data_IF_440700123552
#
_entry.id   IF_440700123552
#
_cell.length_a   1.000
_cell.length_b   1.000
_cell.length_c   1.000
_cell.angle_alpha   90.00
_cell.angle_beta   90.00
_cell.angle_gamma   90.00
#
_symmetry.space_group_name_H-M   'P 1'
#
loop_
_entity.id
_entity.type
_entity.pdbx_description
1 polymer ?
#
# COMPACT_ATOMS: atom_id res chain seq x y z
N UNK A 1 -20.11 22.65 22.48
CA UNK A 1 -20.18 21.49 22.19
C UNK A 1 -19.03 20.26 22.37
N UNK A 2 -17.91 20.81 22.83
CA UNK A 2 -16.55 20.46 23.04
C UNK A 2 -16.08 20.27 24.51
N UNK A 3 -17.32 20.26 25.38
CA UNK A 3 -17.01 19.75 27.15
C UNK A 3 -17.82 18.54 27.43
N UNK A 4 -18.10 17.05 26.80
CA UNK A 4 -17.92 16.38 26.68
C UNK A 4 -16.94 15.82 27.07
N UNK A 5 -16.69 14.28 28.00
CA UNK A 5 -15.92 13.51 28.08
C UNK A 5 -16.14 12.31 27.22
N UNK A 6 -14.68 12.43 26.18
CA UNK A 6 -15.12 11.43 24.98
C UNK A 6 -15.41 9.94 26.22
N UNK A 7 -15.18 9.02 25.87
CA UNK A 7 -15.51 7.67 26.17
C UNK A 7 -14.27 6.49 25.73
N UNK A 8 -13.93 6.69 24.86
CA UNK A 8 -13.53 5.34 24.17
C UNK A 8 -11.95 6.55 23.87
N UNK A 9 -11.68 7.48 22.74
CA UNK A 9 -10.75 7.94 21.86
C UNK A 9 -10.04 8.95 23.09
N UNK A 10 -8.41 8.79 23.00
CA UNK A 10 -7.82 9.49 23.51
C UNK A 10 -7.52 10.75 22.66
N UNK A 11 -7.80 11.96 22.66
CA UNK A 11 -7.90 13.51 22.36
C UNK A 11 -6.16 13.84 22.24
N UNK A 12 -5.93 13.45 22.82
CA UNK A 12 -4.06 13.35 23.25
C UNK A 12 -3.09 12.27 21.86
N UNK A 13 -3.81 11.42 21.97
CA UNK A 13 -3.56 10.40 20.44
C UNK A 13 -3.63 11.48 19.31
N UNK A 14 -4.96 11.22 19.28
CA UNK A 14 -5.40 12.19 17.62
C UNK A 14 -4.17 12.97 17.27
N UNK A 15 -4.38 14.01 18.39
CA UNK A 15 -3.29 15.17 18.11
C UNK A 15 -2.05 15.28 17.85
N UNK A 16 -1.59 13.97 18.18
CA UNK A 16 0.14 13.43 18.43
C UNK A 16 0.10 12.96 17.38
N UNK A 17 -0.80 12.05 16.49
CA UNK A 17 -0.62 11.05 15.59
C UNK A 17 -1.24 11.28 13.97
N UNK A 18 -2.55 12.27 14.12
CA UNK A 18 -3.02 13.15 13.03
C UNK A 18 -2.55 14.52 12.69
N UNK A 19 -2.42 15.10 13.51
CA UNK A 19 -1.94 16.64 13.90
C UNK A 19 -2.84 17.34 12.66
N UNK A 20 -2.02 18.33 11.91
CA UNK A 20 -2.69 19.17 10.92
C UNK A 20 -2.77 18.05 9.59
N UNK A 21 -2.96 17.03 9.80
CA UNK A 21 -3.79 15.79 8.67
C UNK A 21 -5.23 15.24 9.16
N UNK A 22 -5.47 15.86 10.28
CA UNK A 22 -7.04 15.58 10.30
C UNK A 22 -7.87 16.31 9.84
N UNK A 23 -8.77 15.51 9.56
CA UNK A 23 -9.92 15.75 8.40
C UNK A 23 -10.74 17.39 8.45
N UNK A 24 -11.07 17.47 9.84
CA UNK A 24 -11.00 18.67 10.64
C UNK A 24 -10.36 18.87 12.05
N UNK A 25 -10.60 20.20 12.73
CA UNK A 25 -9.87 20.28 13.77
C UNK A 25 -10.23 19.17 14.49
N UNK A 26 -8.86 18.10 15.04
CA UNK A 26 -7.83 17.44 15.88
C UNK A 26 -9.42 16.92 16.76
N UNK A 27 -9.21 17.93 17.74
CA UNK A 27 -10.88 17.91 18.91
C UNK A 27 -11.93 17.75 18.34
N UNK A 28 -12.44 18.10 17.72
CA UNK A 28 -13.60 17.97 16.69
C UNK A 28 -13.89 16.64 15.97
N UNK A 29 -12.70 16.35 15.96
CA UNK A 29 -12.58 15.30 14.96
C UNK A 29 -12.66 14.03 16.03
N UNK A 30 -11.52 14.11 17.01
CA UNK A 30 -12.00 13.26 18.03
C UNK A 30 -13.50 12.90 18.74
N UNK A 31 -14.11 14.06 18.49
CA UNK A 31 -15.80 13.70 19.17
C UNK A 31 -16.22 13.21 18.08
N UNK A 32 -16.48 13.71 17.17
CA UNK A 32 -16.87 12.80 15.94
C UNK A 32 -16.42 11.19 15.73
N UNK A 33 -15.29 11.02 16.14
CA UNK A 33 -15.10 9.43 15.87
C UNK A 33 -15.40 9.02 17.21
N UNK A 34 -15.18 9.49 18.17
CA UNK A 34 -15.76 9.13 19.70
C UNK A 34 -17.33 8.91 19.10
N UNK A 35 -18.02 9.50 18.52
CA UNK A 35 -20.03 9.48 18.31
C UNK A 35 -20.17 8.27 17.52
N UNK A 36 -19.12 8.32 16.17
CA UNK A 36 -18.67 6.91 15.44
C UNK A 36 -19.01 5.83 16.37
N UNK A 37 -17.98 5.73 17.49
CA UNK A 37 -17.55 4.31 17.99
C UNK A 37 -18.75 3.91 18.91
N UNK A 38 -19.41 4.92 19.66
CA UNK A 38 -20.41 4.78 20.34
C UNK A 38 -21.60 4.31 19.12
N UNK A 39 -21.76 4.74 18.16
CA UNK A 39 -23.12 4.23 17.12
C UNK A 39 -22.45 3.05 17.00
N UNK A 40 -21.95 2.33 16.38
CA UNK A 40 -21.21 1.04 15.99
C UNK A 40 -21.21 0.26 17.23
N UNK A 41 -20.74 0.52 18.66
CA UNK A 41 -20.93 -0.61 19.81
C UNK A 41 -22.17 -0.45 20.02
N UNK A 42 -23.16 0.29 20.50
CA UNK A 42 -24.68 -0.04 21.15
C UNK A 42 -25.53 -0.03 20.26
N UNK A 43 -25.65 0.35 18.82
CA UNK A 43 -26.79 0.56 17.80
C UNK A 43 -26.25 -0.44 16.50
N UNK A 44 -24.94 -0.36 16.81
CA UNK A 44 -24.54 -1.43 15.19
C UNK A 44 -24.52 -0.74 13.94
N UNK A 45 -24.79 0.54 14.07
CA UNK A 45 -24.78 1.54 12.68
C UNK A 45 -23.34 1.13 12.11
N UNK A 46 -23.56 1.27 10.64
CA UNK A 46 -22.23 0.84 9.37
C UNK A 46 -22.16 1.96 8.87
N UNK A 47 -23.03 2.96 8.94
CA UNK A 47 -23.34 4.33 7.82
C UNK A 47 -23.60 5.40 8.49
N UNK A 48 -23.20 6.33 8.36
CA UNK A 48 -23.28 7.67 8.23
C UNK A 48 -23.40 8.77 7.74
N UNK A 49 -23.93 9.78 7.03
CA UNK A 49 -23.91 11.12 6.30
C UNK A 49 -24.88 12.05 6.77
N UNK A 50 -25.04 12.92 5.72
CA UNK A 50 -26.74 14.02 5.97
C UNK A 50 -27.49 14.03 6.34
N UNK A 51 -28.01 12.72 5.62
CA UNK A 51 -29.18 12.04 6.16
C UNK A 51 -29.70 10.86 7.16
N UNK A 52 -28.60 11.29 8.47
CA UNK A 52 -28.52 10.14 9.37
C UNK A 52 -27.24 9.26 9.28
N UNK A 53 -27.90 7.90 10.36
CA UNK A 53 -27.35 6.69 10.34
C UNK A 53 -27.78 5.84 10.00
N UNK A 54 -26.90 4.96 9.73
CA UNK A 54 -28.11 3.20 9.42
C UNK A 54 -27.18 2.11 10.22
N UNK A 55 -28.28 1.04 10.25
CA UNK A 55 -27.64 -0.39 10.62
C UNK A 55 -27.31 -0.88 9.02
N UNK A 56 -26.95 -1.76 9.33
CA UNK A 56 -26.82 -3.10 7.79
C UNK A 56 -27.90 -3.45 7.57
N UNK A 57 -27.86 -3.77 5.60
CA UNK A 57 -28.63 -5.13 5.37
C UNK A 57 -27.71 -5.60 4.83
N UNK A 58 -27.51 -6.79 4.97
CA UNK A 58 -28.22 -7.83 6.25
C UNK A 58 -27.82 -6.96 7.46
N UNK A 59 -28.71 -7.35 8.51
CA UNK A 59 -28.69 -6.86 9.63
C UNK A 59 -27.71 -7.97 10.62
N UNK A 60 -27.10 -8.88 10.13
CA UNK A 60 -26.43 -9.76 10.76
C UNK A 60 -24.55 -9.05 11.02
N UNK A 61 -24.62 -7.94 10.27
CA UNK A 61 -23.05 -7.50 10.38
C UNK A 61 -23.28 -6.53 11.93
N UNK A 62 -24.56 -5.53 11.45
CA UNK A 62 -24.52 -4.76 12.98
C UNK A 62 -24.89 -5.31 14.34
N UNK A 63 -25.52 -6.69 14.18
CA UNK A 63 -25.37 -7.04 15.48
C UNK A 63 -24.02 -8.03 15.57
N UNK A 64 -23.30 -8.46 14.98
CA UNK A 64 -21.71 -8.74 15.17
C UNK A 64 -20.91 -7.28 15.61
N UNK A 65 -21.34 -6.23 15.12
CA UNK A 65 -20.34 -5.22 15.98
C UNK A 65 -20.81 -4.38 17.16
N UNK A 66 -22.20 -4.88 17.55
CA UNK A 66 -22.20 -4.29 19.00
C UNK A 66 -21.33 -5.02 20.26
N UNK A 67 -21.23 -4.00 20.81
CA UNK A 67 -20.10 -4.08 22.18
C UNK A 67 -18.63 -4.83 21.89
N UNK A 68 -18.26 -4.37 20.65
CA UNK A 68 -16.61 -4.63 19.79
C UNK A 68 -15.84 -3.42 20.10
N UNK A 69 -16.13 -2.19 20.09
CA UNK A 69 -15.85 -1.14 20.91
C UNK A 69 -15.50 -1.38 22.32
N UNK A 70 -16.22 -1.82 22.95
CA UNK A 70 -16.19 -2.22 24.39
C UNK A 70 -14.94 -3.15 24.45
N UNK A 71 -15.08 -3.83 23.62
CA UNK A 71 -13.54 -5.07 23.85
C UNK A 71 -12.28 -4.44 23.49
N UNK A 72 -12.36 -3.68 22.48
CA UNK A 72 -11.02 -3.12 22.17
C UNK A 72 -10.56 -1.98 23.04
N UNK A 73 -11.55 -1.56 23.84
CA UNK A 73 -10.97 -0.50 24.91
C UNK A 73 -10.32 -1.38 25.98
N UNK A 74 -11.36 -2.55 26.31
CA UNK A 74 -10.98 -3.82 27.37
C UNK A 74 -9.59 -4.20 27.16
N UNK A 75 -9.43 -4.18 25.79
CA UNK A 75 -8.10 -4.83 25.10
C UNK A 75 -6.95 -4.09 25.48
N UNK A 76 -7.21 -2.41 25.19
CA UNK A 76 -6.18 -2.09 25.48
C UNK A 76 -5.87 -1.58 26.87
N UNK A 77 -7.03 -1.55 28.12
CA UNK A 77 -7.12 -1.56 29.33
C UNK A 77 -6.28 -2.49 30.24
N UNK A 78 -5.91 -3.76 29.15
CA UNK A 78 -6.08 -4.67 30.26
C UNK A 78 -5.32 -5.99 29.84
N UNK A 79 -4.04 -5.37 30.03
CA UNK A 79 -2.75 -5.90 28.98
C UNK A 79 -2.08 -7.44 29.74
N UNK A 80 -2.62 -8.01 30.35
CA UNK A 80 -1.21 -8.81 30.92
C UNK A 80 -1.32 -10.13 30.16
N UNK A 81 0.04 -10.10 29.98
CA UNK A 81 0.28 -11.32 29.27
C UNK A 81 0.73 -10.77 27.50
N UNK A 82 0.18 -9.78 26.84
CA UNK A 82 0.04 -8.94 25.96
C UNK A 82 1.52 -8.36 25.82
N UNK A 83 1.86 -8.28 24.16
CA UNK A 83 3.53 -7.41 23.85
C UNK A 83 2.34 -5.67 23.83
N UNK A 84 3.17 -5.08 23.91
CA UNK A 84 2.94 -3.28 23.69
C UNK A 84 2.02 -3.07 22.41
N UNK A 85 2.39 -3.93 21.61
CA UNK A 85 2.16 -3.78 20.05
C UNK A 85 0.90 -4.36 19.76
N UNK A 86 0.63 -5.28 20.28
CA UNK A 86 -0.88 -6.81 20.27
C UNK A 86 -2.21 -5.67 20.36
N UNK A 87 -2.85 -5.66 18.83
CA UNK A 87 -3.86 -5.77 19.02
C UNK A 87 -5.21 -6.44 19.09
N UNK A 88 -6.22 -6.39 19.54
CA UNK A 88 -7.68 -7.12 19.53
C UNK A 88 -7.63 -7.48 17.72
N UNK A 89 -7.84 -8.72 17.74
CA UNK A 89 -8.48 -9.10 16.28
C UNK A 89 -8.90 -10.34 16.43
N UNK A 90 -10.23 -10.02 17.30
CA UNK A 90 -11.10 -10.50 16.94
C UNK A 90 -12.43 -10.34 16.26
N UNK A 91 -12.26 -9.50 15.47
CA UNK A 91 -12.82 -8.74 14.32
C UNK A 91 -12.03 -8.42 13.64
N UNK A 92 -12.63 -8.10 12.27
CA UNK A 92 -11.88 -7.85 10.84
C UNK A 92 -13.03 -7.11 10.34
N UNK A 93 -12.21 -5.47 10.20
CA UNK A 93 -13.13 -4.63 9.96
C UNK A 93 -12.08 -3.11 9.57
N UNK A 94 -13.29 -2.29 8.80
CA UNK A 94 -12.31 -1.03 8.66
C UNK A 94 -13.81 0.38 8.87
N UNK A 95 -13.04 0.83 9.60
CA UNK A 95 -14.00 2.39 9.57
C UNK A 95 -13.22 3.28 8.27
N UNK A 96 -14.19 3.51 7.18
CA UNK A 96 -13.94 4.67 6.53
C UNK A 96 -14.24 6.16 6.40
N UNK A 97 -13.76 6.97 6.43
CA UNK A 97 -14.28 8.35 7.06
C UNK A 97 -14.07 9.41 5.53
N UNK A 98 -15.04 9.42 4.68
CA UNK A 98 -14.55 10.43 3.70
C UNK A 98 -15.09 11.80 3.43
N UNK A 99 -14.42 12.61 2.93
CA UNK A 99 -15.04 14.26 3.08
C UNK A 99 -14.34 14.43 1.90
N UNK A 100 -16.00 14.82 0.86
CA UNK A 100 -16.12 14.94 -0.57
C UNK A 100 -16.02 16.72 -0.50
N UNK A 101 -15.07 17.13 -0.02
CA UNK A 101 -14.69 19.03 0.13
C UNK A 101 -15.77 19.45 -0.97
N UNK A 102 -15.29 19.30 -2.33
CA UNK A 102 -16.22 19.77 -3.30
C UNK A 102 -17.61 19.13 -3.90
N UNK A 103 -18.15 18.51 -3.41
CA UNK A 103 -19.55 18.21 -2.69
C UNK A 103 -20.37 18.34 -1.47
N UNK A 104 -19.59 19.27 -0.38
CA UNK A 104 -20.09 19.54 0.75
C UNK A 104 -20.62 18.54 1.55
N UNK A 105 -20.21 16.90 1.34
CA UNK A 105 -20.32 15.31 1.28
C UNK A 105 -19.30 15.09 2.46
N UNK A 106 -19.63 14.57 3.70
CA UNK A 106 -18.80 13.99 4.72
C UNK A 106 -19.73 12.59 4.93
N UNK A 107 -19.26 11.68 4.85
CA UNK A 107 -20.12 10.28 5.02
C UNK A 107 -19.05 9.26 6.04
N UNK A 108 -19.21 8.17 6.68
CA UNK A 108 -18.14 7.11 7.28
C UNK A 108 -19.23 5.93 7.41
N UNK A 109 -18.14 5.32 6.92
CA UNK A 109 -18.79 3.83 6.70
C UNK A 109 -17.64 2.24 7.56
N UNK A 110 -18.74 1.11 7.71
CA UNK A 110 -18.05 0.26 8.03
C UNK A 110 -17.62 -0.83 6.79
N UNK A 111 -16.42 -1.34 6.93
CA UNK A 111 -16.13 -2.34 5.89
C UNK A 111 -16.09 -3.44 6.17
N UNK A 112 -17.06 -4.29 6.52
CA UNK A 112 -17.39 -5.33 7.06
C UNK A 112 -16.42 -7.33 6.59
N UNK A 113 -14.90 -6.57 6.80
CA UNK A 113 -14.41 -8.02 6.16
C UNK A 113 -14.88 -9.10 6.69
N UNK A 114 -15.57 -9.46 8.15
CA UNK A 114 -15.63 -10.47 8.95
C UNK A 114 -16.49 -11.13 8.36
N UNK A 115 -17.71 -10.53 7.29
CA UNK A 115 -18.73 -11.04 6.74
C UNK A 115 -18.47 -11.07 5.29
N UNK A 116 -17.53 -10.27 4.49
CA UNK A 116 -17.12 -9.70 3.03
C UNK A 116 -15.44 -11.03 3.50
N UNK A 117 -15.94 -11.95 3.83
CA UNK A 117 -14.50 -12.97 3.45
C UNK A 117 -12.99 -12.96 2.94
N UNK A 118 -13.12 -12.62 1.69
CA UNK A 118 -12.44 -12.53 0.53
C UNK A 118 -11.72 -11.63 0.68
N UNK A 119 -11.96 -10.63 1.64
CA UNK A 119 -11.44 -9.01 1.75
C UNK A 119 -10.52 -8.97 3.49
N UNK A 120 -11.01 -10.72 4.00
CA UNK A 120 -9.93 -10.64 5.13
C UNK A 120 -9.04 -10.52 5.34
N UNK A 121 -8.40 -10.36 6.73
CA UNK A 121 -6.67 -10.21 6.44
C UNK A 121 -6.49 -11.51 7.31
N UNK A 122 -5.21 -12.12 7.16
CA UNK A 122 -4.84 -13.12 8.11
C UNK A 122 -5.10 -13.05 8.98
N UNK A 123 -5.07 -14.09 10.10
CA UNK A 123 -5.53 -14.16 11.48
C UNK A 123 -4.68 -13.45 12.16
N UNK A 124 -3.44 -13.35 11.84
CA UNK A 124 -2.41 -12.74 12.60
C UNK A 124 -2.38 -11.31 12.47
N UNK A 125 -2.84 -10.54 11.26
CA UNK A 125 -3.20 -9.20 11.11
C UNK A 125 -4.48 -8.85 11.05
N UNK A 126 -5.45 -9.31 11.30
CA UNK A 126 -6.66 -8.87 11.82
C UNK A 126 -6.65 -7.59 12.51
N UNK A 127 -7.29 -6.53 12.60
CA UNK A 127 -7.19 -4.98 13.14
C UNK A 127 -8.41 -4.40 12.82
N UNK A 128 -8.62 -3.43 13.23
CA UNK A 128 -9.84 -2.04 13.51
C UNK A 128 -8.74 -1.06 12.50
N UNK A 129 -9.03 -0.64 11.42
CA UNK A 129 -8.17 0.48 10.50
C UNK A 129 -9.11 1.13 10.75
N UNK A 130 -8.76 2.76 10.50
CA UNK A 130 -9.76 3.54 9.99
C UNK A 130 -9.35 4.34 9.01
N UNK A 131 -9.41 4.93 7.81
CA UNK A 131 -8.98 5.13 6.82
C UNK A 131 -9.63 7.06 6.26
N UNK A 132 -9.00 7.58 6.23
CA UNK A 132 -9.35 8.68 6.35
C UNK A 132 -9.13 9.32 4.45
N UNK A 133 -10.20 9.24 4.27
CA UNK A 133 -10.41 9.83 2.83
C UNK A 133 -10.77 11.30 2.93
N UNK A 134 -9.49 12.09 2.77
CA UNK A 134 -10.18 13.80 2.56
C UNK A 134 -9.30 14.63 2.84
N UNK A 135 -8.10 14.50 1.87
CA UNK A 135 -6.90 14.54 1.74
C UNK A 135 -6.31 14.14 -0.49
N UNK A 136 -6.43 15.42 -1.18
CA UNK A 136 -5.80 15.14 -2.70
C UNK A 136 -4.77 15.78 -2.63
N UNK A 137 -3.93 14.94 -3.41
CA UNK A 137 -2.01 15.39 -4.03
C UNK A 137 -2.23 15.59 -5.39
N UNK A 138 -2.00 16.81 -5.61
CA UNK A 138 -2.35 17.24 -7.17
C UNK A 138 -3.53 16.65 -8.00
N UNK A 139 -4.86 16.08 -7.42
CA UNK A 139 -5.87 16.22 -7.71
C UNK A 139 -6.59 14.42 -7.46
N UNK A 140 -4.89 13.73 -7.35
CA UNK A 140 -4.94 12.17 -6.93
C UNK A 140 -5.87 12.22 -5.09
N UNK A 141 -6.40 11.02 -5.04
CA UNK A 141 -6.91 11.18 -3.56
C UNK A 141 -5.83 10.52 -2.89
N UNK A 142 -5.65 10.90 -1.76
CA UNK A 142 -4.91 10.40 -0.49
C UNK A 142 -5.41 10.14 0.79
N UNK A 143 -5.43 8.71 1.08
CA UNK A 143 -6.21 8.47 2.16
C UNK A 143 -4.78 8.12 3.23
N UNK A 144 -4.98 8.80 4.44
CA UNK A 144 -4.39 7.81 5.69
C UNK A 144 -4.82 7.10 6.99
N UNK A 145 -3.98 6.60 7.10
CA UNK A 145 -4.51 4.95 7.82
C UNK A 145 -4.01 5.03 9.01
N UNK A 146 -4.65 4.43 10.22
CA UNK A 146 -4.00 3.88 11.13
C UNK A 146 -5.27 2.80 11.89
N UNK A 147 -4.35 1.95 12.90
CA UNK A 147 -5.40 1.04 13.70
C UNK A 147 -5.94 1.85 14.80
N UNK A 148 -7.22 1.82 14.74
CA UNK A 148 -8.15 2.64 15.96
C UNK A 148 -7.57 2.59 17.43
N UNK A 149 -7.01 1.22 17.77
CA UNK A 149 -6.71 0.88 18.99
C UNK A 149 -5.43 1.94 19.61
N UNK A 150 -4.56 2.65 18.35
CA UNK A 150 -3.56 3.46 18.50
C UNK A 150 -4.04 4.66 19.06
N UNK A 151 -5.70 5.20 18.59
CA UNK A 151 -6.34 6.59 18.99
C UNK A 151 -7.03 6.30 19.95
N UNK A 152 -7.23 5.28 20.36
CA UNK A 152 -7.91 4.59 21.54
C UNK A 152 -7.18 5.10 23.17
N UNK A 153 -7.86 5.18 24.30
CA UNK A 153 -7.83 5.34 25.15
C UNK A 153 -7.15 3.93 25.79
N UNK A 154 -5.73 4.12 27.05
CA UNK A 154 -5.61 2.80 27.65
C UNK A 154 -4.36 2.08 26.48
N UNK A 155 -4.19 2.88 25.24
CA UNK A 155 -3.35 1.95 24.60
C UNK A 155 -1.78 2.39 24.86
N UNK A 156 -0.74 1.29 25.09
CA UNK A 156 0.66 1.71 25.72
C UNK A 156 1.48 2.62 25.15
N UNK A 157 2.08 2.87 25.52
CA UNK A 157 3.04 4.07 25.47
C UNK A 157 4.19 3.34 26.29
N UNK A 158 5.39 3.25 25.47
CA UNK A 158 6.58 2.76 25.69
C UNK A 158 7.64 3.82 25.69
N UNK A 159 8.70 3.94 26.09
CA UNK A 159 9.47 4.98 26.04
C UNK A 159 10.61 4.33 24.34
N UNK A 160 10.58 5.63 23.57
CA UNK A 160 12.10 5.37 22.60
C UNK A 160 11.46 4.25 21.22
N UNK A 161 10.08 4.29 21.17
CA UNK A 161 9.28 3.13 20.54
C UNK A 161 9.42 4.36 19.18
N UNK A 162 9.37 2.98 18.52
CA UNK A 162 9.79 2.89 16.61
C UNK A 162 8.69 2.42 16.46
N UNK A 163 8.12 3.16 15.17
CA UNK A 163 6.72 3.00 14.26
C UNK A 163 7.10 1.94 13.10
N UNK A 164 6.32 1.05 11.83
CA UNK A 164 6.14 0.76 11.25
C UNK A 164 5.51 1.36 10.30
N UNK A 165 5.25 1.65 8.97
CA UNK A 165 4.71 2.26 8.18
C UNK A 165 4.88 2.03 6.72
N UNK A 166 3.66 1.68 6.37
CA UNK A 166 3.58 1.53 4.65
C UNK A 166 2.61 2.96 3.94
N UNK A 167 3.59 3.07 2.72
CA UNK A 167 2.95 4.14 1.68
C UNK A 167 2.70 3.33 0.36
N UNK A 168 1.33 3.55 -0.06
CA UNK A 168 0.72 2.15 -0.94
C UNK A 168 0.76 3.41 -1.87
N UNK A 169 0.56 3.15 -3.53
CA UNK A 169 -0.31 2.96 -4.53
C UNK A 169 -0.97 2.26 -5.02
N UNK A 170 -2.29 2.44 -4.75
CA UNK A 170 -3.67 1.23 -5.38
C UNK A 170 -4.19 1.98 -6.58
N UNK A 171 -3.79 0.82 -7.65
CA UNK A 171 -4.52 1.10 -9.24
C UNK A 171 -5.79 0.22 -8.95
N UNK A 172 -7.04 0.98 -9.65
CA UNK A 172 -7.84 0.58 -10.10
C UNK A 172 -8.30 0.44 -11.21
N UNK A 173 -8.60 -0.79 -11.74
CA UNK A 173 -8.85 -1.02 -12.80
C UNK A 173 -10.44 -0.18 -13.25
N UNK A 174 -10.55 0.12 -14.12
CA UNK A 174 -12.41 1.15 -14.29
C UNK A 174 -12.71 0.02 -14.56
N UNK A 175 -12.93 -0.91 -15.21
CA UNK A 175 -13.78 -1.89 -16.09
C UNK A 175 -13.97 -2.94 -14.97
N UNK A 176 -13.15 -3.92 -14.15
CA UNK A 176 -13.21 -4.88 -13.41
C UNK A 176 -13.36 -3.98 -12.00
N UNK A 177 -12.60 -2.92 -11.61
CA UNK A 177 -12.89 -3.26 -9.94
C UNK A 177 -11.81 -3.75 -9.68
N UNK A 178 -11.26 -4.47 -10.38
CA UNK A 178 -10.39 -5.09 -9.11
C UNK A 178 -8.79 -4.19 -9.04
N UNK A 179 -8.49 -4.35 -7.73
CA UNK A 179 -7.37 -3.29 -7.15
C UNK A 179 -6.19 -3.79 -7.41
N UNK A 180 -4.76 -3.72 -7.46
CA UNK A 180 -3.55 -3.33 -7.48
C UNK A 180 -2.51 -2.49 -7.10
N UNK A 181 -2.36 -2.93 -5.40
CA UNK A 181 -1.57 -2.70 -4.58
C UNK A 181 -0.28 -2.78 -4.52
N UNK A 182 0.40 -1.09 -4.29
CA UNK A 182 2.17 -1.64 -4.32
C UNK A 182 2.81 -0.74 -3.15
N UNK A 183 3.82 -1.13 -2.37
CA UNK A 183 3.57 -1.17 -0.77
C UNK A 183 5.38 -0.20 -1.22
N UNK A 184 5.58 0.78 -0.07
CA UNK A 184 6.73 1.70 0.06
C UNK A 184 6.94 1.31 1.78
N UNK A 185 7.27 -0.21 2.25
CA UNK A 185 7.74 0.02 3.84
C UNK A 185 8.95 0.70 4.09
N UNK A 186 8.63 1.31 5.76
CA UNK A 186 9.99 1.96 6.05
C UNK A 186 9.23 1.78 7.45
N UNK A 187 10.24 2.25 8.42
CA UNK A 187 10.70 2.25 9.84
C UNK A 187 10.58 4.07 10.07
N UNK A 188 10.32 4.13 11.37
CA UNK A 188 10.75 5.41 11.97
C UNK A 188 10.74 5.53 13.33
N UNK A 189 11.89 6.44 14.18
CA UNK A 189 11.04 7.27 15.30
C UNK A 189 9.97 8.48 15.35
N UNK A 190 10.05 8.60 14.28
CA UNK A 190 9.47 9.79 14.11
C UNK A 190 7.58 9.56 13.55
N UNK A 191 6.64 10.65 13.92
CA UNK A 191 5.49 10.42 13.18
C UNK A 191 5.22 9.79 11.64
N UNK A 192 4.47 8.96 11.08
CA UNK A 192 4.90 8.40 9.77
C UNK A 192 4.42 9.57 8.46
N UNK A 193 3.15 10.52 9.16
CA UNK A 193 3.03 11.93 8.34
C UNK A 193 3.68 12.63 8.25
N UNK A 194 4.70 12.65 9.03
CA UNK A 194 6.16 13.69 8.88
C UNK A 194 6.72 12.92 7.76
N UNK A 195 7.26 11.26 8.08
CA UNK A 195 7.96 11.12 7.33
C UNK A 195 7.33 11.35 5.64
N UNK A 196 6.22 10.76 5.17
CA UNK A 196 5.24 11.13 4.19
C UNK A 196 5.40 12.49 3.58
N UNK A 197 5.39 13.83 4.96
CA UNK A 197 5.65 14.94 4.14
C UNK A 197 7.51 15.30 3.49
N UNK A 198 8.50 14.52 3.94
CA UNK A 198 9.63 14.29 3.83
C UNK A 198 9.91 13.54 2.04
N UNK A 199 8.91 12.85 2.18
CA UNK A 199 9.17 11.76 0.77
C UNK A 199 8.09 13.14 -0.41
N UNK A 200 7.21 13.59 0.24
CA UNK A 200 6.73 14.62 -0.65
C UNK A 200 7.59 15.81 -1.28
N UNK A 201 8.25 16.66 0.01
CA UNK A 201 10.16 17.54 -0.63
C UNK A 201 10.53 16.76 -1.44
N UNK A 202 11.26 15.02 -1.23
CA UNK A 202 12.25 14.72 -1.82
C UNK A 202 11.51 13.95 -3.53
N UNK A 203 10.21 14.28 -3.71
CA UNK A 203 9.29 14.29 -4.92
C UNK A 203 9.34 14.77 -5.46
N UNK A 204 9.05 15.85 -5.12
CA UNK A 204 9.80 17.31 -5.69
C UNK A 204 10.51 17.74 -6.55
N UNK A 205 11.50 17.25 -5.84
CA UNK A 205 13.00 18.00 -6.04
C UNK A 205 13.86 16.68 -6.96
N UNK A 206 13.04 15.56 -7.65
CA UNK A 206 13.11 14.99 -8.19
C UNK A 206 14.19 13.92 -8.12
N UNK A 207 13.71 12.99 -6.53
CA UNK A 207 14.35 11.83 -6.19
C UNK A 207 14.34 10.41 -7.32
N UNK A 208 15.33 10.13 -7.55
CA UNK A 208 15.15 8.91 -7.95
C UNK A 208 14.84 7.41 -7.73
N UNK A 209 14.42 6.94 -6.04
CA UNK A 209 13.83 6.37 -5.43
C UNK A 209 13.07 5.92 -6.42
N UNK A 210 12.34 4.66 -6.46
CA UNK A 210 11.40 3.78 -7.44
C UNK A 210 9.96 4.23 -6.51
N UNK A 211 10.00 4.26 -5.62
CA UNK A 211 8.50 4.81 -4.71
C UNK A 211 8.51 6.57 -5.32
N UNK A 212 9.53 7.67 -5.58
CA UNK A 212 9.32 8.23 -5.90
C UNK A 212 8.81 8.76 -7.42
N UNK A 213 9.57 7.82 -7.99
CA UNK A 213 9.35 7.77 -9.25
C UNK A 213 7.98 7.15 -9.92
N UNK A 214 7.48 6.07 -9.22
CA UNK A 214 6.34 5.70 -9.07
C UNK A 214 5.08 6.78 -8.71
N UNK A 215 5.34 7.44 -7.78
CA UNK A 215 4.73 8.51 -7.51
C UNK A 215 4.41 9.76 -7.96
N UNK A 216 5.22 9.77 -8.94
CA UNK A 216 5.48 11.09 -9.64
C UNK A 216 4.63 10.62 -10.79
N UNK A 217 4.73 9.32 -11.43
CA UNK A 217 3.79 9.04 -12.88
C UNK A 217 2.50 8.74 -12.36
N UNK A 218 2.09 8.69 -10.87
CA UNK A 218 0.85 8.76 -10.68
C UNK A 218 -0.21 9.60 -10.22
N UNK A 219 0.92 10.34 -10.01
CA UNK A 219 0.08 12.10 -9.19
C UNK A 219 -0.40 12.81 -10.52
N UNK A 220 -1.97 13.19 -10.32
CA UNK A 220 -2.99 13.82 -11.20
C UNK A 220 -4.10 12.66 -11.66
N UNK A 221 -3.47 11.32 -11.32
CA UNK A 221 -5.00 10.56 -12.09
C UNK A 221 -5.73 10.30 -10.77
N UNK A 222 -6.81 10.03 -11.59
CA UNK A 222 -8.35 9.71 -10.66
C UNK A 222 -8.73 8.32 -10.32
N UNK A 223 -7.94 6.76 -11.12
CA UNK A 223 -7.78 5.83 -11.23
C UNK A 223 -6.84 4.91 -9.83
N UNK A 224 -6.22 6.26 -9.14
CA UNK A 224 -5.19 6.13 -8.16
C UNK A 224 -5.93 6.50 -6.80
N UNK A 225 -5.60 5.81 -5.87
CA UNK A 225 -5.80 5.51 -4.64
C UNK A 225 -4.17 6.15 -4.17
N UNK A 226 -3.72 6.53 -3.53
CA UNK A 226 -2.26 6.79 -2.79
C UNK A 226 -2.49 6.27 -1.14
N UNK A 227 -2.02 5.76 -0.47
CA UNK A 227 -2.30 5.78 1.05
C UNK A 227 -0.97 6.12 1.72
N UNK A 228 -1.19 6.09 3.15
CA UNK A 228 -0.32 6.31 3.99
C UNK A 228 -1.14 5.59 5.49
N UNK A 229 -0.07 4.53 5.64
CA UNK A 229 -0.86 3.99 6.90
C UNK A 229 0.16 3.61 8.01
N UNK A 230 0.10 4.18 9.09
CA UNK A 230 0.77 3.96 10.30
C UNK A 230 -0.01 2.18 10.48
N UNK A 231 1.25 1.21 10.47
CA UNK A 231 1.35 -0.27 10.25
C UNK A 231 0.78 -0.58 11.77
N UNK A 232 2.67 -0.46 12.62
CA UNK A 232 2.24 -0.62 13.96
C UNK A 232 3.16 0.35 14.47
N UNK A 233 2.99 0.34 15.87
CA UNK A 233 3.76 0.99 16.52
C UNK A 233 3.93 0.67 18.45
N UNK A 234 5.19 1.12 19.09
CA UNK A 234 4.93 0.55 20.28
C UNK A 234 6.34 -0.85 20.34
N UNK A 235 7.21 -1.01 19.61
CA UNK A 235 8.32 -1.28 18.88
C UNK A 235 9.63 -1.04 19.34
N UNK A 236 10.67 -1.64 20.13
CA UNK A 236 11.94 -0.80 20.31
C UNK A 236 12.58 -1.22 19.08
N UNK A 237 13.74 -0.84 18.67
CA UNK A 237 14.45 -0.43 17.45
C UNK A 237 14.68 -1.92 17.14
N UNK A 238 15.38 -3.66 17.57
CA UNK A 238 15.50 -4.41 17.16
C UNK A 238 14.05 -4.79 16.71
N UNK A 239 13.16 -5.01 17.09
CA UNK A 239 11.62 -5.66 16.97
C UNK A 239 11.23 -5.00 15.88
N UNK A 240 11.54 -3.33 15.37
CA UNK A 240 10.85 -2.93 14.77
C UNK A 240 12.04 -2.95 12.88
N UNK A 241 13.01 -3.61 13.17
CA UNK A 241 14.21 -3.62 12.11
C UNK A 241 13.57 -5.07 11.47
N UNK A 242 13.69 -6.32 12.43
CA UNK A 242 12.79 -7.17 12.50
C UNK A 242 11.43 -7.42 11.46
N UNK A 243 10.65 -6.75 12.30
CA UNK A 243 9.16 -6.53 11.35
C UNK A 243 9.29 -5.76 9.59
N UNK A 244 10.27 -4.60 9.91
CA UNK A 244 10.57 -4.23 7.92
C UNK A 244 11.26 -5.45 7.00
N UNK A 245 11.95 -5.89 7.73
CA UNK A 245 12.58 -6.90 7.27
C UNK A 245 11.71 -8.15 6.60
N UNK A 246 10.61 -8.79 7.78
CA UNK A 246 9.25 -9.58 7.62
C UNK A 246 8.77 -8.71 6.29
N UNK A 247 8.17 -7.73 6.39
CA UNK A 247 7.24 -7.25 5.17
C UNK A 247 7.69 -6.64 4.39
N UNK A 248 9.40 -5.99 3.99
CA UNK A 248 9.94 -6.01 2.83
C UNK A 248 9.75 -7.31 1.86
N UNK A 249 10.25 -8.60 3.08
CA UNK A 249 10.87 -9.51 1.94
C UNK A 249 9.16 -10.17 1.57
N UNK A 250 7.95 -9.69 2.50
CA UNK A 250 7.31 -10.43 1.94
C UNK A 250 6.15 -9.71 0.63
N UNK A 251 6.64 -8.34 0.81
CA UNK A 251 5.84 -7.85 -0.61
C UNK A 251 6.95 -7.71 -1.79
N UNK A 252 8.17 -7.99 -1.65
CA UNK A 252 9.54 -8.07 -2.48
C UNK A 252 9.13 -9.88 -2.99
N UNK A 253 8.75 -10.37 -2.70
CA UNK A 253 7.97 -12.25 -2.93
C UNK A 253 7.37 -11.83 -4.02
N UNK A 254 5.95 -11.05 -3.41
CA UNK A 254 4.82 -10.80 -4.43
C UNK A 254 4.98 -9.90 -5.23
N UNK A 255 5.94 -9.20 -5.48
CA UNK A 255 6.76 -8.28 -6.72
C UNK A 255 5.62 -7.07 -6.37
N UNK A 256 5.78 -6.97 -5.35
CA UNK A 256 4.87 -5.14 -4.91
C UNK A 256 5.51 -4.46 -3.89
N UNK A 257 6.77 -5.06 -3.54
CA UNK A 257 7.48 -3.41 -2.82
C UNK A 257 8.06 -2.57 -3.59
N UNK A 258 7.90 -1.43 -3.35
CA UNK A 258 8.85 -0.07 -3.95
C UNK A 258 9.62 -0.01 -3.03
N UNK A 259 10.30 -1.03 -2.13
CA UNK A 259 11.49 -1.05 -1.22
C UNK A 259 12.61 -0.91 -2.53
N UNK A 260 13.99 -0.59 -2.48
CA UNK A 260 15.00 -0.80 -3.43
C UNK A 260 16.29 -1.81 -2.84
N UNK A 261 15.80 -1.84 -2.00
CA UNK A 261 17.02 -2.69 -1.23
C UNK A 261 15.87 -3.52 0.31
N UNK A 262 16.21 -4.68 0.34
CA UNK A 262 15.90 -5.44 1.44
C UNK A 262 15.86 -4.52 2.94
N UNK A 263 14.63 -4.69 3.88
CA UNK A 263 14.22 -4.22 5.06
C UNK A 263 15.09 -4.46 6.60
N UNK A 264 14.91 -3.92 7.45
CA UNK A 264 15.87 -4.09 8.83
C UNK A 264 17.38 -4.16 8.40
N UNK A 265 17.72 -5.35 9.09
CA UNK A 265 19.02 -5.59 9.32
C UNK A 265 19.36 -6.34 8.18
N UNK A 266 18.69 -6.72 7.32
CA UNK A 266 19.18 -7.69 6.11
C UNK A 266 19.14 -6.40 5.41
N UNK A 267 18.87 -5.19 5.31
CA UNK A 267 19.19 -4.08 5.00
C UNK A 267 20.51 -3.15 4.84
N UNK A 268 21.18 -3.36 6.24
CA UNK A 268 22.05 -2.78 7.04
C UNK A 268 23.35 -3.57 5.92
N UNK A 269 23.27 -5.41 6.08
CA UNK A 269 24.24 -6.04 5.72
C UNK A 269 24.59 -5.95 4.28
N UNK A 270 23.36 -5.62 3.97
CA UNK A 270 23.18 -5.12 2.35
C UNK A 270 24.02 -3.68 2.09
N UNK A 271 24.07 -2.82 2.64
CA UNK A 271 24.40 -1.53 2.60
C UNK A 271 26.05 -1.75 3.14
N UNK A 272 26.37 -2.22 3.73
CA UNK A 272 27.77 -2.84 4.75
C UNK A 272 28.23 -3.97 3.46
N UNK A 273 28.10 -5.01 2.40
CA UNK A 273 28.73 -5.30 1.53
C UNK A 273 28.48 -4.82 0.23
N UNK A 274 27.94 -3.39 -0.23
CA UNK A 274 27.94 -2.47 -0.82
C UNK A 274 28.93 -1.12 -0.16
N UNK A 275 29.59 -1.28 1.16
CA UNK A 275 30.64 -0.47 1.75
C UNK A 275 30.14 1.33 1.68
N UNK A 276 28.88 1.56 1.57
CA UNK A 276 27.94 2.36 1.78
C UNK A 276 27.99 2.38 3.83
N UNK A 277 28.07 1.36 4.33
CA UNK A 277 28.60 1.88 5.77
C UNK A 277 29.82 0.94 6.35
N UNK A 278 30.35 1.99 7.01
CA UNK A 278 31.82 1.58 7.61
C UNK A 278 31.71 0.01 8.63
N UNK A 279 30.43 -0.26 8.92
CA UNK A 279 29.93 -1.40 10.35
C UNK A 279 28.70 -1.82 9.49
N UNK A 280 28.26 -3.09 10.03
CA UNK A 280 27.02 -3.62 10.27
C UNK A 280 26.58 -3.51 11.24
N UNK A 281 27.04 -2.75 12.25
CA UNK A 281 26.76 -3.10 13.69
C UNK A 281 26.63 -1.74 14.33
N UNK A 282 25.81 -1.16 15.39
CA UNK A 282 25.00 0.15 16.15
C UNK A 282 24.58 1.02 15.20
N UNK A 283 23.93 1.18 13.66
CA UNK A 283 23.79 1.86 12.98
C UNK A 283 22.49 2.19 13.34
N UNK A 284 22.63 3.69 13.40
CA UNK A 284 21.34 4.39 13.39
C UNK A 284 20.33 4.90 12.47
N UNK A 285 19.03 4.64 12.60
CA UNK A 285 18.37 4.85 11.34
C UNK A 285 18.62 6.40 10.52
N UNK A 286 18.78 7.31 11.30
CA UNK A 286 19.92 8.50 10.39
C UNK A 286 20.46 7.85 9.07
N UNK A 287 21.91 7.72 10.23
CA UNK A 287 22.94 6.91 8.63
C UNK A 287 22.36 5.83 7.77
N UNK A 288 21.70 4.82 8.38
CA UNK A 288 20.91 4.30 7.30
C UNK A 288 20.47 4.70 6.13
N UNK A 289 19.64 5.51 6.59
CA UNK A 289 18.96 6.94 5.94
C UNK A 289 20.07 7.38 4.53
N UNK A 290 20.69 7.93 5.26
CA UNK A 290 22.03 8.17 4.36
C UNK A 290 22.52 7.74 3.87
N UNK A 291 23.09 6.33 3.80
CA UNK A 291 23.54 5.37 2.94
C UNK A 291 22.45 4.46 2.14
N UNK A 292 21.56 4.42 2.26
CA UNK A 292 20.74 4.22 1.21
C UNK A 292 20.53 5.06 0.46
N UNK A 293 20.01 6.45 0.68
CA UNK A 293 20.39 7.84 -0.27
C UNK A 293 21.34 7.69 -1.43
N UNK A 294 22.78 7.51 -1.06
CA UNK A 294 23.77 7.12 -1.58
C UNK A 294 23.79 6.10 -2.39
N UNK A 295 23.64 4.47 -1.93
CA UNK A 295 23.17 3.37 -2.72
C UNK A 295 22.28 3.78 -3.77
N UNK A 296 21.34 4.30 -3.84
CA UNK A 296 20.20 4.93 -4.91
C UNK A 296 20.85 5.98 -6.20
N UNK A 297 21.57 7.26 -5.51
CA UNK A 297 22.32 7.75 -6.21
C UNK A 297 23.64 7.10 -7.36
N UNK A 298 23.86 5.82 -7.03
CA UNK A 298 24.81 4.89 -7.39
C UNK A 298 24.24 4.37 -8.39
N UNK A 299 23.08 3.77 -8.21
CA UNK A 299 22.30 2.46 -8.63
C UNK A 299 20.48 3.13 -9.10
N UNK A 300 21.06 3.99 -9.94
CA UNK A 300 19.48 4.79 -10.43
C UNK A 300 18.24 4.29 -11.54
N UNK A 301 19.10 2.66 -11.90
CA UNK A 301 17.93 1.79 -13.03
C UNK A 301 17.81 0.83 -11.56
N UNK A 302 17.87 0.50 -10.84
CA UNK A 302 17.82 -0.28 -9.92
C UNK A 302 15.99 -0.14 -9.74
N UNK A 303 14.90 -1.12 -9.62
CA UNK A 303 13.63 -0.82 -9.08
C UNK A 303 12.31 -1.57 -9.45
N UNK A 304 11.13 -1.83 -9.43
CA UNK A 304 10.35 -2.09 -9.95
C UNK A 304 10.51 -1.54 -11.06
N UNK A 305 10.34 -2.39 -12.79
CA UNK A 305 9.44 -1.73 -13.98
C UNK A 305 8.65 -0.81 -13.77
N UNK A 306 8.63 0.24 -14.84
CA UNK A 306 7.53 1.63 -14.82
C UNK A 306 6.39 0.61 -15.28
N UNK A 307 5.46 0.61 -13.35
CA UNK A 307 4.33 0.52 -13.20
C UNK A 307 3.29 0.57 -13.97
N UNK A 308 3.29 1.70 -15.10
CA UNK A 308 2.74 2.06 -16.07
C UNK A 308 2.42 1.02 -17.08
N UNK A 309 3.83 0.86 -17.52
CA UNK A 309 4.53 -0.55 -18.84
C UNK A 309 3.95 -1.37 -18.15
N UNK A 310 3.78 -1.93 -17.20
CA UNK A 310 3.64 -3.44 -16.69
C UNK A 310 1.78 -3.34 -16.70
N UNK A 311 1.35 -2.36 -16.57
CA UNK A 311 -0.28 -2.37 -16.98
C UNK A 311 -0.76 -2.19 -17.76
N UNK A 312 0.35 -1.22 -18.79
CA UNK A 312 0.11 -1.67 -20.72
C UNK A 312 0.10 -2.91 -20.93
N UNK A 313 1.29 -3.56 -20.56
CA UNK A 313 1.86 -4.79 -21.15
C UNK A 313 1.01 -6.06 -20.82
N UNK A 314 -0.39 -5.84 -19.95
CA UNK A 314 -1.69 -6.47 -19.68
C UNK A 314 -2.37 -6.41 -21.23
N UNK A 315 -2.59 -5.02 -21.58
CA UNK A 315 -2.95 -5.17 -22.50
C UNK A 315 -2.14 -5.33 -24.30
N UNK A 316 -3.34 -6.61 -24.29
CA UNK A 316 -2.81 -7.42 -25.84
C UNK A 316 -2.41 -6.75 -27.10
N UNK A 317 -3.13 -5.19 -27.36
CA UNK A 317 -2.63 -4.84 -28.29
C UNK A 317 -1.46 -3.80 -28.05
N UNK A 318 -0.93 -3.35 -27.01
CA UNK A 318 0.23 -2.80 -26.58
C UNK A 318 1.21 -3.23 -26.85
N UNK A 319 0.84 -4.53 -25.82
CA UNK A 319 1.98 -5.19 -26.09
C UNK A 319 3.03 -6.36 -27.45
N UNK A 320 1.51 -6.43 -28.25
CA UNK A 320 2.01 -6.60 -29.82
C UNK A 320 2.41 -5.28 -30.09
N UNK A 321 2.27 -4.43 -30.10
CA UNK A 321 2.61 -3.11 -30.69
C UNK A 321 4.39 -2.85 -29.94
N UNK A 322 4.50 -3.35 -28.54
CA UNK A 322 5.73 -2.97 -28.32
C UNK A 322 6.58 -4.31 -28.93
N UNK A 323 6.45 -5.21 -28.84
CA UNK A 323 7.12 -6.78 -28.94
C UNK A 323 7.18 -6.80 -31.16
N UNK A 324 6.61 -6.14 -31.62
CA UNK A 324 6.41 -5.91 -33.48
C UNK A 324 6.69 -4.88 -34.04
N UNK A 325 6.17 -3.44 -32.87
CA UNK A 325 6.64 -2.49 -33.40
C UNK A 325 8.28 -1.55 -34.06
N UNK A 326 9.03 -2.02 -33.09
CA UNK A 326 10.49 -2.18 -33.48
C UNK A 326 10.91 -2.51 -34.72
N UNK A 327 11.84 -1.45 -35.74
CA UNK A 327 12.05 -1.57 -37.04
C UNK A 327 13.21 -3.34 -36.46
N UNK A 328 13.07 -4.19 -37.86
CA UNK A 328 13.90 -5.36 -37.79
C UNK A 328 13.24 -6.32 -37.35
N UNK A 329 11.88 -6.15 -36.35
CA UNK A 329 11.62 -6.98 -35.44
C UNK A 329 10.17 -7.87 -36.55
N UNK A 330 9.69 -8.41 -36.53
CA UNK A 330 8.18 -9.64 -37.61
C UNK A 330 7.25 -9.38 -36.88
N UNK A 331 6.43 -8.66 -37.91
CA UNK A 331 4.91 -8.09 -37.30
C UNK A 331 4.31 -9.48 -36.74
N UNK A 332 3.60 -9.06 -36.31
CA UNK A 332 2.04 -9.63 -35.88
C UNK A 332 1.61 -11.07 -36.41
N UNK A 333 1.50 -10.54 -37.63
CA UNK A 333 0.85 -11.40 -38.83
C UNK A 333 1.70 -12.32 -39.42
N UNK A 334 3.41 -12.05 -39.36
CA UNK A 334 4.41 -13.06 -39.76
C UNK A 334 4.24 -14.11 -38.89
N UNK A 335 5.27 -13.31 -37.29
CA UNK A 335 4.91 -14.22 -36.44
C UNK A 335 3.23 -15.74 -36.62
N UNK A 336 2.34 -15.37 -36.57
CA UNK A 336 1.35 -15.90 -36.42
C UNK A 336 1.19 -16.77 -38.02
N UNK A 337 1.55 -16.38 -39.21
CA UNK A 337 1.92 -16.84 -40.18
C UNK A 337 2.94 -18.20 -40.44
N UNK A 338 4.37 -17.76 -39.62
CA UNK A 338 5.53 -18.73 -39.22
C UNK A 338 5.02 -19.74 -38.32
N UNK A 339 4.04 -20.18 -37.47
CA UNK A 339 3.39 -20.84 -36.82
C UNK A 339 2.72 -21.82 -37.32
N UNK A 340 1.46 -21.01 -38.26
CA UNK A 340 0.83 -21.30 -39.43
C UNK A 340 1.56 -22.71 -40.02
N UNK A 341 2.70 -22.24 -40.73
CA UNK A 341 3.34 -22.41 -41.91
C UNK A 341 4.26 -23.83 -41.13
N UNK A 342 4.79 -23.67 -40.06
CA UNK A 342 5.82 -24.96 -39.32
C UNK A 342 4.30 -26.17 -39.30
N UNK A 343 3.27 -25.73 -38.56
CA UNK A 343 2.07 -26.85 -38.45
C UNK A 343 1.58 -27.01 -39.46
N UNK A 344 2.27 -26.78 -40.46
CA UNK A 344 1.87 -27.73 -41.88
C UNK A 344 3.33 -28.33 -42.16
N UNK A 345 4.36 -28.54 -41.45
CA UNK A 345 5.68 -28.98 -42.14
C UNK A 345 6.03 -28.71 -42.82
N UNK A 346 5.63 -27.20 -43.13
CA UNK A 346 6.80 -26.61 -44.07
C UNK A 346 8.45 -26.43 -43.97
N UNK A 347 9.26 -26.75 -44.07
CA UNK A 347 11.03 -26.47 -43.73
C UNK A 347 11.28 -25.04 -43.27
N UNK A 348 11.49 -24.51 -42.38
CA UNK A 348 12.31 -23.38 -41.94
C UNK A 348 12.93 -22.48 -43.00
N UNK A 349 13.78 -22.67 -43.87
CA UNK A 349 14.67 -22.30 -45.04
C UNK A 349 13.38 -21.46 -45.85
N UNK A 350 12.10 -22.41 -46.18
CA UNK A 350 10.99 -22.24 -46.94
C UNK A 350 10.65 -20.94 -46.37
N UNK A 351 9.91 -20.78 -45.01
CA UNK A 351 9.47 -20.05 -43.84
C UNK A 351 10.08 -19.15 -44.27
N UNK A 352 11.66 -19.17 -43.65
CA UNK A 352 12.53 -17.80 -43.85
C UNK A 352 12.49 -16.82 -45.12
N UNK A 353 12.26 -17.31 -46.24
CA UNK A 353 11.97 -17.09 -47.36
C UNK A 353 11.02 -16.21 -47.86
N UNK A 354 9.75 -17.11 -47.40
CA UNK A 354 8.16 -17.02 -47.60
C UNK A 354 7.95 -15.11 -47.15
N UNK A 355 8.39 -15.39 -45.66
CA UNK A 355 8.25 -14.05 -44.86
C UNK A 355 9.25 -13.29 -45.02
N UNK A 356 10.13 -13.71 -45.46
CA UNK A 356 11.11 -12.23 -45.98
C UNK A 356 11.93 -12.03 -44.39
N UNK A 357 11.84 -12.97 -43.47
CA UNK A 357 12.52 -12.96 -41.92
C UNK A 357 14.44 -12.55 -42.64
N UNK A 358 14.64 -11.89 -41.76
CA UNK A 358 16.19 -10.90 -41.35
C UNK A 358 17.07 -12.40 -41.33
N UNK A 359 17.08 -13.78 -40.61
CA UNK A 359 17.33 -14.82 -41.00
C UNK A 359 16.59 -16.05 -40.22
N UNK A 360 17.15 -17.06 -40.99
CA UNK A 360 16.51 -18.17 -40.26
C UNK A 360 16.78 -18.18 -38.92
N UNK A 361 17.51 -18.04 -37.75
CA UNK A 361 17.57 -17.96 -36.36
C UNK A 361 16.24 -16.89 -36.06
N UNK A 362 15.58 -16.41 -36.66
CA UNK A 362 14.77 -15.52 -36.14
C UNK A 362 13.16 -16.50 -36.10
N UNK A 363 13.22 -17.62 -37.38
CA UNK A 363 12.02 -18.24 -37.38
C UNK A 363 12.07 -19.39 -36.16
N UNK A 364 13.28 -19.81 -35.81
CA UNK A 364 13.74 -20.77 -34.79
C UNK A 364 13.12 -20.14 -33.29
N UNK A 365 13.79 -18.65 -33.01
CA UNK A 365 13.53 -18.30 -31.76
C UNK A 365 12.14 -18.11 -32.00
N UNK A 366 10.67 -17.97 -32.85
CA UNK A 366 9.41 -17.35 -32.95
C UNK A 366 8.92 -19.35 -32.30
N UNK A 367 9.08 -20.08 -33.06
CA UNK A 367 8.68 -21.55 -33.06
C UNK A 367 9.21 -22.06 -31.66
N UNK A 368 10.42 -21.94 -30.86
CA UNK A 368 11.15 -22.39 -29.53
C UNK A 368 9.85 -21.35 -28.61
N UNK A 369 9.30 -20.36 -29.22
CA UNK A 369 9.05 -19.49 -28.14
C UNK A 369 9.80 -18.84 -27.26
N UNK A 370 11.02 -18.71 -27.54
CA UNK A 370 11.97 -17.57 -26.84
C UNK A 370 11.80 -16.34 -27.26
N UNK A 371 11.36 -15.79 -27.92
CA UNK A 371 10.61 -14.55 -28.50
C UNK A 371 8.94 -14.81 -28.77
N UNK A 372 8.39 -13.66 -29.06
CA UNK A 372 7.23 -13.42 -29.01
C UNK A 372 6.28 -14.46 -28.82
N UNK A 373 6.69 -15.32 -27.58
CA UNK A 373 5.92 -16.10 -27.19
C UNK A 373 4.33 -15.34 -26.49
N UNK A 374 3.87 -14.11 -26.22
CA UNK A 374 2.37 -13.66 -26.47
C UNK A 374 1.63 -13.73 -27.26
N UNK A 375 2.17 -13.83 -28.83
CA UNK A 375 2.03 -13.68 -29.93
C UNK A 375 1.60 -14.75 -30.84
N UNK A 376 0.23 -15.20 -30.24
CA UNK A 376 -0.56 -16.77 -30.63
C UNK A 376 -0.91 -16.69 -32.00
#
# INVERSE_FOLDING_TARGET
MLSRKLQYIDQAAVMRLLSGYSPVNPKIFAHLLDTVLKGINYEGLVYWSSKGSYPSDPPEISERLKGVIDKLLAHNMNRGGLKPWDMYGGLDFDIVHTSHKDAGRVETEVKAYFYHVQYCRPENERRIVLHIHSHKVSGTEWSISIPLQMLMKGWPKIENEHIGYAHSITLTDPNTGEMDQHYYVGVSKRNWLIRMAEHFREIQTGSNKTFHRAWREYIGRRDVLLGSELVIGNHSFEQIMDWEEEMVDKYMALGKSLNMIPGGFKGIKFLHEHRLLNSAQNIKLEERERAISEYQRLNPRIGIPNLLISELWKNEEYAQKVICGVEGRLSVDQVREIRRLNALGMPIEKISLMIKALNVRQIERVLSEDTYSRIH
#
